data_IF_128062981079
#
_entry.id   IF_128062981079
#
_cell.length_a   1.000
_cell.length_b   1.000
_cell.length_c   1.000
_cell.angle_alpha   90.00
_cell.angle_beta   90.00
_cell.angle_gamma   90.00
#
_symmetry.space_group_name_H-M   'P 1'
#
loop_
_entity.id
_entity.type
_entity.pdbx_description
1 polymer ?
#
# COMPACT_ATOMS: atom_id res chain seq x y z
N UNK A 1 6.15 18.12 -1.11
CA UNK A 1 6.06 16.68 -0.21
C UNK A 1 4.27 16.58 -1.30
N UNK A 2 3.75 17.93 -0.82
CA UNK A 2 2.06 17.57 -1.02
C UNK A 2 1.66 16.74 -2.58
N UNK A 3 1.86 17.66 -3.65
CA UNK A 3 2.19 17.32 -5.03
C UNK A 3 2.33 15.82 -5.21
N UNK A 4 3.69 15.63 -4.73
CA UNK A 4 4.50 14.27 -4.70
C UNK A 4 3.43 13.12 -4.09
N UNK A 5 2.90 13.07 -2.83
CA UNK A 5 2.59 12.01 -2.38
C UNK A 5 0.57 12.00 -2.45
N UNK A 6 0.38 12.96 -2.83
CA UNK A 6 -1.41 13.27 -2.70
C UNK A 6 -1.81 14.05 -4.06
N UNK A 7 -1.25 14.10 -4.85
CA UNK A 7 -1.08 14.56 -6.03
C UNK A 7 -2.30 15.77 -6.00
N UNK A 8 -2.35 16.38 -5.08
CA UNK A 8 -3.13 17.36 -4.46
C UNK A 8 -2.30 18.92 -4.32
N UNK A 9 -2.74 19.95 -4.24
CA UNK A 9 -2.00 21.13 -4.34
C UNK A 9 -2.21 21.69 -2.24
N UNK A 10 -1.05 23.01 -2.28
CA UNK A 10 -1.84 23.64 -0.68
C UNK A 10 -2.99 24.10 -0.71
N UNK A 11 -4.00 23.73 0.50
CA UNK A 11 -5.28 24.24 0.12
C UNK A 11 -5.41 25.69 0.82
N UNK A 12 -4.10 26.06 1.41
CA UNK A 12 -3.07 26.97 2.25
C UNK A 12 -2.93 27.92 1.22
N UNK A 13 -3.27 29.50 1.20
CA UNK A 13 -2.44 30.48 1.31
C UNK A 13 -1.32 30.85 2.38
N UNK A 14 -0.35 31.54 2.21
CA UNK A 14 1.03 32.44 3.45
C UNK A 14 -0.22 32.95 4.76
N UNK A 15 -0.93 33.57 4.18
CA UNK A 15 -1.62 34.09 5.66
C UNK A 15 -2.57 32.95 6.51
N UNK A 16 -2.84 31.82 5.86
CA UNK A 16 -3.73 30.94 6.28
C UNK A 16 -3.32 30.05 7.22
N UNK A 17 -1.36 29.89 6.91
CA UNK A 17 -0.59 29.41 7.40
C UNK A 17 0.22 30.07 8.22
N UNK A 18 -0.12 30.73 8.20
CA UNK A 18 1.27 31.89 9.72
C UNK A 18 -0.29 32.23 10.93
N UNK A 19 -1.56 32.14 10.44
CA UNK A 19 -2.31 32.25 11.68
C UNK A 19 -3.05 31.61 12.18
N UNK A 20 -3.51 30.12 11.54
CA UNK A 20 -4.09 28.92 12.11
C UNK A 20 -3.17 28.12 13.19
N UNK A 21 -3.79 27.29 13.75
CA UNK A 21 -3.04 26.77 14.22
C UNK A 21 -2.62 25.22 13.97
N UNK A 22 -1.61 24.71 14.44
CA UNK A 22 -1.14 23.28 13.74
C UNK A 22 -2.41 22.21 13.89
N UNK A 23 -3.32 22.24 14.76
CA UNK A 23 -4.51 21.74 14.80
C UNK A 23 -5.56 21.52 13.59
N UNK A 24 -5.54 23.27 13.39
CA UNK A 24 -6.37 23.36 12.31
C UNK A 24 -6.19 23.34 10.88
N UNK A 25 -4.94 23.64 10.78
CA UNK A 25 -3.95 22.99 9.49
C UNK A 25 -4.26 21.53 9.01
N UNK A 26 -3.96 20.59 10.02
CA UNK A 26 -3.39 19.42 10.19
C UNK A 26 -5.29 18.96 9.63
N UNK A 27 -6.18 19.35 10.26
CA UNK A 27 -7.77 18.90 10.38
C UNK A 27 -8.15 19.23 8.60
N UNK A 28 -7.83 20.76 8.35
CA UNK A 28 -8.13 21.11 7.12
C UNK A 28 -7.64 20.28 5.61
N UNK A 29 -6.00 19.70 6.10
CA UNK A 29 -5.49 19.64 5.14
C UNK A 29 -5.65 17.76 5.01
N UNK A 30 -5.98 17.15 5.93
CA UNK A 30 -6.84 15.77 5.96
C UNK A 30 -7.91 15.75 5.34
N UNK A 31 -9.08 17.08 5.62
CA UNK A 31 -10.56 16.86 4.97
C UNK A 31 -10.02 16.94 3.73
N UNK A 32 -9.18 17.85 3.41
CA UNK A 32 -8.74 18.54 1.69
C UNK A 32 -8.42 17.03 0.92
N UNK A 33 -7.27 16.72 1.81
CA UNK A 33 -6.79 15.40 0.74
C UNK A 33 -7.58 14.17 0.53
N UNK A 34 -8.46 13.80 1.82
CA UNK A 34 -9.35 12.63 2.02
C UNK A 34 -10.60 12.37 0.90
N UNK A 35 -10.82 14.22 1.59
CA UNK A 35 -11.97 13.88 -0.13
C UNK A 35 -11.22 13.73 -1.42
N UNK A 36 -10.14 14.37 -2.10
CA UNK A 36 -9.67 14.46 -3.02
C UNK A 36 -9.42 12.40 -3.52
N UNK A 37 -9.06 11.97 -2.37
CA UNK A 37 -8.71 10.54 -2.69
C UNK A 37 -10.22 9.57 -2.63
N UNK A 38 -11.39 10.19 -1.73
CA UNK A 38 -13.02 9.78 -2.00
C UNK A 38 -13.00 9.82 -3.80
N UNK A 39 -12.93 10.75 -3.96
CA UNK A 39 -13.48 11.49 -5.78
C UNK A 39 -12.28 10.73 -6.41
N UNK A 40 -11.16 10.33 -6.11
CA UNK A 40 -10.67 9.46 -6.98
C UNK A 40 -10.92 8.25 -7.33
N UNK A 41 -11.03 7.27 -6.24
CA UNK A 41 -11.34 6.21 -5.88
C UNK A 41 -13.23 5.94 -6.50
N UNK A 42 -13.91 6.81 -6.43
CA UNK A 42 -15.33 6.77 -6.93
C UNK A 42 -14.94 7.31 -8.58
N UNK A 43 -13.85 7.69 -9.18
CA UNK A 43 -13.99 8.04 -10.81
C UNK A 43 -13.00 6.47 -11.35
N UNK A 44 -12.03 6.00 -10.28
CA UNK A 44 -11.77 4.53 -10.47
C UNK A 44 -12.63 3.84 -10.80
N UNK A 45 -13.57 3.46 -9.86
CA UNK A 45 -14.75 2.33 -9.59
C UNK A 45 -15.52 2.53 -10.89
N UNK A 46 -15.95 3.62 -11.75
CA UNK A 46 -16.76 3.84 -12.47
C UNK A 46 -16.14 3.90 -14.11
N UNK A 47 -14.56 3.80 -13.84
CA UNK A 47 -13.67 3.83 -15.33
C UNK A 47 -13.59 2.08 -15.30
N UNK A 48 -13.60 1.38 -14.60
CA UNK A 48 -13.59 -0.36 -14.61
C UNK A 48 -14.52 -0.99 -14.74
N UNK A 49 -15.64 -0.35 -14.47
CA UNK A 49 -17.25 -0.85 -13.86
C UNK A 49 -17.22 -1.85 -15.08
N UNK A 50 -17.23 -1.23 -17.20
CA UNK A 50 -17.22 -1.82 -18.31
C UNK A 50 -17.03 -2.74 -18.06
N UNK A 51 -15.24 -3.06 -17.42
CA UNK A 51 -14.54 -4.00 -18.12
C UNK A 51 -15.15 -5.18 -16.82
N UNK A 52 -15.45 -5.01 -15.66
CA UNK A 52 -16.21 -5.96 -14.20
C UNK A 52 -17.37 -6.54 -14.99
N UNK A 53 -18.13 -5.63 -15.73
CA UNK A 53 -19.40 -5.74 -16.46
C UNK A 53 -19.56 -6.56 -17.44
N UNK A 54 -18.32 -6.32 -18.65
CA UNK A 54 -18.16 -7.28 -19.68
C UNK A 54 -17.56 -8.60 -19.03
N UNK A 55 -16.73 -8.98 -17.87
CA UNK A 55 -15.91 -10.28 -17.99
C UNK A 55 -16.98 -11.24 -17.13
N UNK A 56 -18.50 -10.19 -15.87
CA UNK A 56 -19.32 -10.71 -15.54
C UNK A 56 -20.19 -11.61 -16.85
N UNK A 57 -20.48 -10.64 -17.40
CA UNK A 57 -21.92 -11.32 -18.34
C UNK A 57 -21.13 -12.37 -19.60
N UNK A 58 -19.77 -12.42 -20.02
CA UNK A 58 -19.24 -13.47 -20.59
C UNK A 58 -18.50 -14.17 -19.90
N UNK A 59 -18.14 -14.47 -18.97
CA UNK A 59 -17.43 -15.48 -18.17
C UNK A 59 -17.71 -15.60 -16.69
N UNK A 60 -18.85 -14.85 -16.57
CA UNK A 60 -19.50 -14.87 -14.72
C UNK A 60 -19.55 -16.40 -14.63
N UNK A 61 -19.96 -17.28 -15.15
CA UNK A 61 -20.12 -18.97 -14.80
C UNK A 61 -19.20 -19.36 -15.02
N UNK A 62 -17.38 -18.90 -15.60
CA UNK A 62 -16.21 -19.90 -15.47
C UNK A 62 -15.21 -19.31 -14.08
N UNK A 63 -15.97 -18.26 -13.48
CA UNK A 63 -14.55 -17.77 -12.68
C UNK A 63 -15.49 -16.93 -11.74
N UNK A 64 -15.22 -17.03 -10.30
CA UNK A 64 -15.76 -16.32 -8.85
C UNK A 64 -14.85 -15.64 -8.33
N UNK A 65 -13.69 -15.54 -8.81
CA UNK A 65 -12.46 -14.58 -8.17
C UNK A 65 -11.57 -14.31 -9.48
N UNK A 66 -11.56 -13.07 -9.62
CA UNK A 66 -10.46 -12.57 -10.69
C UNK A 66 -9.29 -11.17 -10.29
N UNK A 67 -8.13 -11.74 -10.89
CA UNK A 67 -7.16 -10.85 -10.63
C UNK A 67 -6.88 -9.67 -11.59
N UNK A 68 -6.84 -8.26 -10.93
CA UNK A 68 -6.89 -7.12 -12.00
C UNK A 68 -5.39 -6.25 -11.16
N UNK A 69 -4.63 -6.28 -12.09
CA UNK A 69 -3.17 -5.59 -12.29
C UNK A 69 -3.58 -4.10 -11.98
N UNK A 70 -2.81 -3.97 -10.82
CA UNK A 70 -2.65 -1.91 -10.49
C UNK A 70 -1.24 -1.65 -11.07
N UNK A 71 -1.00 -0.05 -10.91
CA UNK A 71 0.36 -0.02 -11.22
C UNK A 71 0.46 1.51 -10.82
N UNK A 72 1.33 2.08 -9.97
CA UNK A 72 1.73 3.56 -9.60
C UNK A 72 3.08 3.76 -10.98
N UNK A 73 2.99 3.39 -11.27
CA UNK A 73 4.03 3.32 -12.96
C UNK A 73 5.43 3.04 -12.48
N UNK A 74 5.44 2.46 -11.56
CA UNK A 74 6.92 1.94 -10.74
C UNK A 74 6.46 0.35 -10.36
N UNK A 75 5.72 0.24 -9.55
CA UNK A 75 5.57 -1.08 -9.24
C UNK A 75 4.34 -1.64 -9.48
N UNK A 76 3.87 -3.41 -10.09
CA UNK A 76 2.57 -4.01 -10.41
C UNK A 76 2.12 -5.06 -9.46
N UNK A 77 0.90 -4.48 -8.81
CA UNK A 77 0.72 -5.99 -7.80
C UNK A 77 -0.72 -6.54 -8.62
N UNK A 78 -1.16 -7.63 -8.38
CA UNK A 78 -2.52 -8.29 -8.88
C UNK A 78 -3.16 -7.99 -7.80
N UNK A 79 -4.32 -7.41 -7.97
CA UNK A 79 -5.17 -7.53 -6.41
C UNK A 79 -6.30 -8.19 -7.18
N UNK A 80 -6.21 -8.96 -6.01
CA UNK A 80 -7.95 -10.30 -6.04
C UNK A 80 -8.87 -9.83 -5.83
N UNK A 81 -10.21 -9.97 -6.47
CA UNK A 81 -11.61 -9.95 -5.57
C UNK A 81 -12.41 -10.75 -6.10
N UNK A 82 -13.40 -10.65 -5.43
CA UNK A 82 -14.89 -11.67 -6.13
C UNK A 82 -15.51 -11.15 -7.04
N UNK A 83 -15.45 -11.90 -8.56
CA UNK A 83 -15.97 -11.03 -9.71
C UNK A 83 -17.58 -10.54 -9.37
N UNK A 84 -18.67 -11.58 -8.60
CA UNK A 84 -19.88 -10.82 -8.48
C UNK A 84 -20.22 -9.55 -7.33
N UNK A 85 -19.75 -9.55 -6.63
CA UNK A 85 -19.53 -8.99 -5.15
C UNK A 85 -18.92 -7.20 -5.96
N UNK A 86 -17.96 -7.45 -7.03
CA UNK A 86 -17.70 -6.21 -7.98
C UNK A 86 -18.36 -5.40 -9.12
N UNK A 87 -18.99 -6.81 -9.55
CA UNK A 87 -20.70 -6.77 -10.24
C UNK A 87 -21.36 -5.60 -9.70
N UNK A 88 -21.57 -6.40 -8.69
CA UNK A 88 -22.99 -5.86 -8.15
C UNK A 88 -22.98 -4.35 -7.32
N UNK A 89 -21.58 -4.23 -6.65
CA UNK A 89 -20.95 -2.96 -5.73
C UNK A 89 -20.52 -1.82 -7.04
N UNK A 90 -20.43 -1.72 -8.61
CA UNK A 90 -20.58 -1.10 -9.57
C UNK A 90 -18.38 -1.11 -9.16
N UNK A 91 -18.15 -1.88 -9.22
CA UNK A 91 -16.30 -1.64 -9.36
C UNK A 91 -16.12 -1.48 -7.41
N UNK A 92 -16.71 -0.99 -6.75
CA UNK A 92 -16.39 -0.71 -5.43
C UNK A 92 -15.75 -1.21 -4.46
N UNK A 93 -16.04 -2.71 -4.70
CA UNK A 93 -15.65 -3.86 -3.75
C UNK A 93 -13.88 -4.03 -4.54
N UNK A 94 -13.80 -3.95 -5.99
CA UNK A 94 -12.46 -3.89 -6.38
C UNK A 94 -11.74 -3.23 -5.24
N UNK A 95 -12.09 -2.03 -5.83
CA UNK A 95 -11.12 -0.63 -4.97
C UNK A 95 -10.78 -1.10 -3.88
N UNK A 96 -12.00 -1.62 -2.50
CA UNK A 96 -11.99 -1.67 -1.62
C UNK A 96 -10.80 -2.83 -1.20
N UNK A 97 -10.67 -4.02 -2.04
CA UNK A 97 -10.06 -4.84 -1.97
C UNK A 97 -8.00 -4.42 -2.04
N UNK A 98 -8.47 -3.63 -3.59
CA UNK A 98 -7.09 -2.93 -3.76
C UNK A 98 -6.37 -2.30 -2.93
N UNK A 99 -6.73 -0.82 -1.76
CA UNK A 99 -6.95 -1.17 -0.59
C UNK A 99 -6.35 -1.51 0.24
N UNK A 100 -6.58 -2.95 0.64
CA UNK A 100 -6.24 -3.87 1.78
C UNK A 100 -5.28 -4.46 1.55
N UNK A 101 -5.00 -4.86 -0.08
CA UNK A 101 -4.26 -5.63 -1.24
C UNK A 101 -3.04 -5.00 -0.90
N UNK A 102 -2.84 -4.08 -1.07
CA UNK A 102 -1.63 -3.30 -1.35
C UNK A 102 -1.15 -2.70 -0.08
N UNK A 103 -1.86 -2.43 0.69
CA UNK A 103 -1.61 -1.94 2.46
C UNK A 103 -0.76 -3.10 2.98
N UNK A 104 -1.59 -4.76 3.01
CA UNK A 104 -0.41 -5.70 3.13
C UNK A 104 0.65 -6.06 2.23
N UNK A 105 0.76 -5.85 1.15
CA UNK A 105 1.93 -6.29 0.29
C UNK A 105 3.01 -5.13 0.75
N UNK A 106 2.68 -4.09 0.99
CA UNK A 106 3.80 -2.67 1.38
C UNK A 106 4.37 -3.08 2.34
N UNK A 107 3.68 -3.39 3.56
CA UNK A 107 3.79 -3.87 5.04
C UNK A 107 4.96 -5.24 4.64
N UNK A 108 4.55 -6.05 4.37
CA UNK A 108 5.49 -7.38 4.32
C UNK A 108 6.44 -7.01 3.45
N UNK A 109 6.61 -6.35 2.60
CA UNK A 109 7.91 -5.77 1.69
C UNK A 109 8.80 -5.13 2.63
N UNK A 110 8.10 -3.91 3.29
CA UNK A 110 8.87 -3.26 4.39
C UNK A 110 9.35 -4.16 5.69
N UNK A 111 8.51 -5.17 5.95
CA UNK A 111 8.85 -6.01 7.69
C UNK A 111 9.82 -7.27 6.78
N UNK A 112 9.56 -7.28 5.39
CA UNK A 112 10.79 -8.53 5.40
C UNK A 112 12.77 -7.57 5.04
N UNK A 113 12.42 -6.35 5.37
CA UNK A 113 13.84 -5.42 4.72
C UNK A 113 14.16 -4.97 6.39
N UNK A 114 12.73 -4.92 6.92
CA UNK A 114 13.69 -4.77 8.76
C UNK A 114 14.25 -6.09 9.31
N UNK A 115 13.29 -6.81 9.27
CA UNK A 115 13.95 -8.37 9.45
C UNK A 115 15.26 -8.34 9.42
N UNK A 116 15.76 -8.51 8.27
CA UNK A 116 17.32 -8.21 7.40
C UNK A 116 17.91 -7.21 8.26
N UNK A 117 17.78 -5.68 8.20
CA UNK A 117 18.07 -4.79 9.32
C UNK A 117 18.38 -4.96 10.54
N UNK A 118 17.46 -5.68 11.01
CA UNK A 118 17.44 -6.62 12.77
C UNK A 118 18.57 -7.65 12.75
N UNK A 119 18.64 -8.28 11.73
CA UNK A 119 19.90 -9.12 11.53
C UNK A 119 21.20 -8.59 11.51
N UNK A 120 21.36 -7.75 10.66
CA UNK A 120 22.47 -7.30 10.64
C UNK A 120 23.06 -6.24 11.72
N UNK A 121 22.00 -5.61 12.22
CA UNK A 121 22.08 -4.79 13.63
C UNK A 121 22.78 -5.67 14.85
N UNK A 122 22.04 -6.91 15.03
CA UNK A 122 22.35 -7.77 16.04
C UNK A 122 24.25 -8.48 15.68
N UNK A 123 24.36 -8.37 14.34
CA UNK A 123 25.61 -8.50 14.20
C UNK A 123 26.74 -7.75 14.35
N UNK A 124 26.42 -6.64 14.06
CA UNK A 124 27.41 -5.26 14.29
C UNK A 124 27.53 -5.05 15.89
N UNK A 125 26.58 -4.80 17.06
CA UNK A 125 26.37 -4.86 17.98
C UNK A 125 26.78 -5.50 18.98
N UNK A 126 26.78 -6.90 18.27
CA UNK A 126 28.54 -7.62 19.13
C UNK A 126 29.71 -7.69 18.69
N UNK A 127 29.93 -6.78 17.47
CA UNK A 127 31.56 -6.16 17.33
C UNK A 127 31.26 -4.89 18.21
N UNK A 128 30.29 -4.22 18.64
CA UNK A 128 30.52 -3.12 19.72
C UNK A 128 30.69 -3.24 20.90
N UNK A 129 31.12 -4.40 21.13
CA UNK A 129 31.13 -4.54 22.54
C UNK A 129 33.19 -4.22 23.05
N UNK A 130 33.58 -4.67 21.97
CA UNK A 130 35.00 -3.65 22.37
C UNK A 130 34.58 -2.08 22.94
N UNK A 131 33.46 -1.42 22.48
CA UNK A 131 33.70 0.36 23.42
C UNK A 131 33.32 0.28 24.30
N UNK A 132 32.96 -1.05 25.71
CA UNK A 132 32.37 -0.73 26.70
C UNK A 132 31.23 -0.06 26.95
N UNK A 133 30.33 0.16 25.62
CA UNK A 133 29.10 0.11 25.65
C UNK A 133 28.06 -0.84 26.12
N UNK A 134 27.17 -0.76 27.00
CA UNK A 134 26.41 -2.12 27.11
C UNK A 134 25.71 -2.41 25.56
N UNK A 135 25.83 -3.15 25.21
CA UNK A 135 25.55 -4.00 23.55
C UNK A 135 24.28 -3.90 23.54
N UNK A 136 23.18 -4.77 24.71
CA UNK A 136 21.86 -4.53 24.73
C UNK A 136 21.15 -3.60 24.58
N UNK A 137 21.63 -2.60 25.59
CA UNK A 137 21.22 -0.89 25.37
C UNK A 137 21.40 -0.49 24.05
N UNK A 138 22.06 -0.65 23.14
CA UNK A 138 22.45 0.00 21.96
C UNK A 138 21.51 -0.42 21.05
N UNK A 139 21.77 -1.56 20.63
CA UNK A 139 20.63 -2.72 20.56
C UNK A 139 19.06 -2.35 20.34
N UNK A 140 18.71 -2.15 21.87
CA UNK A 140 17.23 -1.77 21.87
C UNK A 140 17.25 -0.26 21.60
N UNK A 141 18.18 0.80 21.53
CA UNK A 141 17.80 1.97 20.72
C UNK A 141 17.99 1.85 19.60
N UNK A 142 18.78 1.46 18.68
CA UNK A 142 18.89 1.35 17.29
C UNK A 142 17.92 0.70 16.59
N UNK A 143 17.10 -0.67 16.86
CA UNK A 143 16.17 -1.52 16.36
C UNK A 143 15.12 -0.37 16.72
N UNK A 144 14.41 -0.14 17.82
CA UNK A 144 13.44 1.32 17.92
C UNK A 144 13.34 2.24 16.97
N UNK A 145 14.73 2.58 16.57
CA UNK A 145 14.99 3.63 15.24
C UNK A 145 14.53 2.81 14.08
N UNK A 146 15.11 1.57 13.93
CA UNK A 146 15.05 1.32 12.55
C UNK A 146 13.72 0.58 12.56
N UNK A 147 12.32 0.08 13.43
CA UNK A 147 11.04 0.63 13.48
C UNK A 147 10.54 1.38 13.14
N UNK A 148 11.19 2.86 13.48
CA UNK A 148 10.64 4.20 13.45
C UNK A 148 10.35 4.49 12.04
N UNK A 149 11.80 4.38 11.68
CA UNK A 149 11.81 4.13 9.90
C UNK A 149 11.10 3.25 8.74
N UNK A 150 10.94 1.91 9.32
CA UNK A 150 9.96 0.89 8.78
C UNK A 150 8.50 1.21 9.10
N UNK A 151 7.88 2.28 9.84
CA UNK A 151 6.47 2.47 10.06
C UNK A 151 6.49 3.98 9.13
N UNK A 152 7.22 4.68 8.97
CA UNK A 152 7.39 5.70 8.29
C UNK A 152 7.17 5.39 6.77
N UNK A 153 8.14 4.76 6.53
CA UNK A 153 8.55 4.21 5.11
C UNK A 153 7.15 2.88 4.17
N UNK A 154 6.49 2.05 5.26
CA UNK A 154 4.94 2.19 5.35
C UNK A 154 3.90 2.92 5.10
N UNK A 155 3.80 4.01 6.03
CA UNK A 155 3.01 5.15 5.76
C UNK A 155 3.28 5.77 4.30
N UNK A 156 4.51 6.41 3.79
CA UNK A 156 4.89 6.98 2.50
C UNK A 156 4.27 6.13 1.48
N UNK A 157 4.87 5.22 1.53
CA UNK A 157 4.57 4.21 0.17
C UNK A 157 2.93 3.45 0.02
N UNK A 158 2.27 3.37 0.88
CA UNK A 158 1.17 3.17 0.98
C UNK A 158 0.49 4.07 0.71
N UNK A 159 0.57 5.61 1.18
CA UNK A 159 -0.22 6.74 0.27
C UNK A 159 0.23 6.96 -1.01
N UNK A 160 1.63 6.98 -1.17
CA UNK A 160 1.96 7.54 -2.48
C UNK A 160 1.04 5.92 -3.46
N UNK A 161 1.49 4.55 -3.34
CA UNK A 161 0.75 3.75 -4.40
C UNK A 161 -1.03 4.13 -4.11
N UNK A 162 -1.72 4.30 -2.71
CA UNK A 162 -3.08 4.61 -3.16
C UNK A 162 -3.29 5.67 -3.69
N UNK A 163 -2.60 6.85 -3.75
CA UNK A 163 -2.84 7.97 -4.47
C UNK A 163 -2.67 8.42 -6.03
N UNK A 164 -1.74 7.38 -6.52
CA UNK A 164 -0.66 7.20 -8.19
C UNK A 164 -1.25 6.15 -8.74
N UNK A 165 -1.58 5.03 -7.72
CA UNK A 165 -2.01 4.13 -8.38
C UNK A 165 -3.24 4.03 -9.07
N UNK A 166 -3.22 3.37 -10.67
CA UNK A 166 -3.78 3.37 -12.08
C UNK A 166 -4.55 2.18 -12.08
N UNK A 167 -5.99 1.77 -12.43
CA UNK A 167 -6.57 1.14 -12.78
C UNK A 167 -5.37 0.73 -14.50
N UNK A 168 -5.52 -0.78 -14.49
CA UNK A 168 -5.29 -0.92 -16.38
C UNK A 168 -6.32 -0.31 -17.14
N UNK A 169 -5.62 0.50 -17.90
CA UNK A 169 -6.30 0.67 -19.03
C UNK A 169 -7.30 -0.08 -19.18
N UNK A 170 -8.26 0.15 -20.19
CA UNK A 170 -9.97 -0.71 -20.40
C UNK A 170 -9.64 -1.50 -21.22
N UNK A 171 -8.59 -2.75 -21.54
CA UNK A 171 -8.55 -3.84 -22.03
C UNK A 171 -8.79 -4.93 -21.39
N UNK A 172 -9.89 -5.94 -21.21
CA UNK A 172 -10.61 -6.87 -20.85
C UNK A 172 -9.22 -8.14 -20.42
N UNK A 173 -8.06 -7.88 -21.39
CA UNK A 173 -7.03 -8.67 -21.87
C UNK A 173 -6.16 -8.64 -20.61
N UNK A 174 -6.35 -7.56 -19.97
CA UNK A 174 -5.53 -7.32 -18.94
C UNK A 174 -5.78 -8.34 -17.21
N UNK A 175 -7.48 -8.47 -17.42
CA UNK A 175 -8.06 -9.17 -16.09
C UNK A 175 -7.55 -10.92 -16.45
N UNK A 176 -7.58 -11.36 -15.54
CA UNK A 176 -6.78 -13.19 -15.60
C UNK A 176 -7.69 -13.63 -14.37
N UNK A 177 -7.81 -14.73 -14.46
CA UNK A 177 -8.44 -15.83 -13.37
C UNK A 177 -7.51 -15.82 -12.01
N UNK A 178 -7.96 -15.21 -11.01
CA UNK A 178 -7.29 -15.60 -9.90
C UNK A 178 -6.67 -16.75 -9.65
N UNK A 179 -5.04 -16.53 -10.09
CA UNK A 179 -4.73 -18.21 -9.55
C UNK A 179 -4.77 -18.33 -8.26
N UNK A 180 -4.81 -19.48 -7.58
CA UNK A 180 -5.31 -19.92 -6.34
C UNK A 180 -3.53 -20.05 -6.01
N UNK A 181 -2.92 -19.37 -5.10
CA UNK A 181 -1.73 -19.10 -4.09
C UNK A 181 -1.45 -20.47 -3.49
N UNK A 182 -0.87 -21.37 -3.77
CA UNK A 182 -0.85 -22.39 -3.18
C UNK A 182 0.19 -22.34 -2.04
N UNK A 183 -0.19 -22.37 -0.81
CA UNK A 183 0.80 -21.29 0.19
C UNK A 183 2.38 -22.34 -0.07
N UNK A 184 2.99 -21.54 -0.59
CA UNK A 184 4.72 -22.03 -0.70
C UNK A 184 5.34 -22.99 0.73
N UNK A 185 5.18 -24.04 0.60
CA UNK A 185 5.58 -24.72 2.21
C UNK A 185 7.38 -24.12 2.01
N UNK A 186 7.00 -22.91 3.06
CA UNK A 186 8.25 -22.52 3.51
C UNK A 186 8.95 -23.57 4.41
N UNK A 187 10.08 -24.38 3.60
CA UNK A 187 10.80 -25.49 4.17
C UNK A 187 12.02 -24.19 5.03
N UNK A 188 11.91 -24.23 6.29
CA UNK A 188 12.52 -23.78 7.51
C UNK A 188 14.01 -25.04 7.45
N UNK A 189 14.61 -24.57 6.55
CA UNK A 189 15.60 -25.39 6.46
C UNK A 189 16.78 -24.74 8.12
N UNK A 190 16.41 -25.65 9.40
CA UNK A 190 17.35 -25.11 10.65
C UNK A 190 18.41 -25.28 10.20
N UNK A 191 19.28 -24.73 9.54
CA UNK A 191 21.17 -24.90 9.91
C UNK A 191 21.48 -25.17 11.45
N UNK A 192 22.11 -26.08 11.63
CA UNK A 192 22.26 -26.27 13.09
C UNK A 192 23.61 -25.63 14.30
#
# INVERSE_FOLDING_TARGET
ELIRFSSTSSPFNKEDFEKKSDPELINELFDTVYKHYQEKIARNAEAVYPVIKDVYEKEGNRYERIAVPFTDGVKTLSVVTNLKEAYDTHGKQLVTDFEKNITLAIIDETWKDHLRQMDELKQSVQNATYEQKDPLLIYKFEAFELFKKMLDKVNKEVLSFLFKGELPSQSPQQVSQAREKKPEKVQATKEE
#
